data_IF_184353705702
#
_entry.id   IF_184353705702
#
_cell.length_a   1.000
_cell.length_b   1.000
_cell.length_c   1.000
_cell.angle_alpha   90.00
_cell.angle_beta   90.00
_cell.angle_gamma   90.00
#
_symmetry.space_group_name_H-M   'P 1'
#
loop_
_entity.id
_entity.type
_entity.pdbx_description
1 polymer ?
#
# COMPACT_ATOMS: atom_id res chain seq x y z
N UNK A 1 20.44 38.46 -8.58
CA UNK A 1 21.04 38.67 -10.20
C UNK A 1 22.48 39.19 -10.00
N UNK A 2 23.53 39.07 -10.25
CA UNK A 2 24.51 39.44 -10.60
C UNK A 2 23.99 40.72 -11.49
N UNK A 3 25.34 41.73 -11.13
CA UNK A 3 25.31 43.43 -12.22
C UNK A 3 25.16 42.94 -13.37
N UNK A 4 26.39 41.61 -13.56
CA UNK A 4 26.29 41.48 -14.98
C UNK A 4 25.09 40.44 -15.78
N UNK A 5 24.23 39.78 -15.16
CA UNK A 5 22.69 39.73 -15.51
C UNK A 5 22.31 40.33 -15.62
N UNK A 6 21.57 41.01 -14.81
CA UNK A 6 20.93 42.46 -15.13
C UNK A 6 21.49 43.08 -16.01
N UNK A 7 22.80 43.75 -16.58
CA UNK A 7 23.17 44.39 -17.48
C UNK A 7 22.81 43.99 -18.79
N UNK A 8 23.63 42.21 -19.10
CA UNK A 8 22.92 41.50 -19.97
C UNK A 8 21.17 40.92 -20.29
N UNK A 9 20.95 41.00 -19.35
CA UNK A 9 19.35 41.09 -19.82
C UNK A 9 18.40 42.28 -20.33
N UNK A 10 19.20 43.48 -19.33
CA UNK A 10 18.32 44.46 -19.68
C UNK A 10 18.69 45.30 -21.83
N UNK A 11 20.15 44.96 -21.60
CA UNK A 11 20.10 44.90 -23.09
C UNK A 11 19.88 43.85 -24.49
N UNK A 12 19.69 42.72 -23.75
CA UNK A 12 18.79 41.80 -24.49
C UNK A 12 17.62 41.85 -24.88
N UNK A 13 16.83 42.36 -23.72
CA UNK A 13 15.11 42.73 -23.85
C UNK A 13 15.42 44.09 -25.30
N UNK A 14 16.28 44.83 -24.72
CA UNK A 14 16.67 45.85 -25.94
C UNK A 14 16.55 46.00 -27.15
N UNK A 15 17.21 44.73 -27.38
CA UNK A 15 18.06 44.29 -28.79
C UNK A 15 16.71 43.69 -29.52
N UNK A 16 15.62 42.74 -28.59
CA UNK A 16 14.71 41.86 -28.85
C UNK A 16 13.67 43.40 -28.97
N UNK A 17 13.40 44.13 -28.72
CA UNK A 17 12.51 45.72 -29.10
C UNK A 17 11.57 45.79 -28.06
N UNK A 18 11.83 45.27 -26.78
CA UNK A 18 10.87 45.71 -25.78
C UNK A 18 10.64 46.70 -25.79
N UNK A 19 8.90 47.28 -25.43
CA UNK A 19 8.97 48.43 -25.89
C UNK A 19 8.79 49.42 -24.31
N UNK A 20 9.37 49.06 -23.21
CA UNK A 20 9.45 49.42 -22.10
C UNK A 20 10.60 49.47 -21.76
N UNK A 21 11.56 50.54 -21.56
CA UNK A 21 13.03 50.70 -20.81
C UNK A 21 12.90 50.12 -19.41
N UNK A 22 13.64 49.28 -19.32
CA UNK A 22 14.46 48.65 -18.26
C UNK A 22 15.75 49.13 -17.91
N UNK A 23 15.61 49.78 -16.47
CA UNK A 23 16.90 49.96 -15.80
C UNK A 23 17.38 49.06 -14.53
N UNK A 24 18.81 49.33 -14.33
CA UNK A 24 18.88 48.22 -13.23
C UNK A 24 18.68 48.87 -12.01
N UNK A 25 18.27 50.22 -11.80
CA UNK A 25 17.29 50.70 -10.50
C UNK A 25 15.83 49.87 -10.18
N UNK A 26 15.20 49.41 -11.58
CA UNK A 26 13.97 48.70 -11.62
C UNK A 26 13.70 47.19 -10.97
N UNK A 27 15.20 46.95 -10.42
CA UNK A 27 15.50 45.53 -9.42
C UNK A 27 16.39 45.81 -8.24
N UNK A 28 16.31 46.94 -7.56
CA UNK A 28 16.86 47.73 -6.71
C UNK A 28 15.95 46.88 -5.36
N UNK A 29 14.61 46.50 -5.56
CA UNK A 29 13.80 45.79 -4.54
C UNK A 29 13.45 44.69 -5.64
N UNK A 30 12.20 43.56 -5.14
CA UNK A 30 12.01 42.70 -5.73
C UNK A 30 10.40 43.89 -6.69
N UNK A 31 10.61 43.02 -8.29
CA UNK A 31 9.49 43.80 -8.99
C UNK A 31 8.93 43.17 -10.02
N UNK A 32 8.25 41.92 -9.25
CA UNK A 32 7.25 40.96 -10.04
C UNK A 32 6.66 41.64 -11.26
N UNK A 33 5.97 42.55 -10.81
CA UNK A 33 5.16 43.13 -12.15
C UNK A 33 5.66 43.41 -13.41
N UNK A 34 7.11 44.20 -13.28
CA UNK A 34 7.90 44.32 -14.51
C UNK A 34 8.46 42.59 -15.55
N UNK A 35 8.61 41.57 -14.48
CA UNK A 35 8.95 40.16 -14.44
C UNK A 35 8.07 39.41 -15.60
N UNK A 36 6.41 40.03 -14.94
CA UNK A 36 5.51 39.52 -15.11
C UNK A 36 4.73 40.25 -16.81
N UNK A 37 5.52 41.38 -16.56
CA UNK A 37 4.75 42.02 -18.08
C UNK A 37 6.19 41.66 -19.07
N UNK A 38 7.46 41.59 -19.13
CA UNK A 38 8.60 41.30 -19.68
C UNK A 38 7.97 39.26 -19.75
N UNK A 39 7.88 38.75 -19.08
CA UNK A 39 7.56 37.18 -19.72
C UNK A 39 6.12 36.99 -20.21
N UNK A 40 5.26 37.60 -20.22
CA UNK A 40 4.05 37.67 -21.04
C UNK A 40 4.43 38.11 -22.40
N UNK A 41 5.02 39.50 -22.81
CA UNK A 41 5.35 39.92 -23.44
C UNK A 41 6.14 38.74 -24.67
N UNK A 42 7.62 38.38 -23.98
CA UNK A 42 8.30 37.28 -24.58
C UNK A 42 7.33 36.18 -25.46
N UNK A 43 6.31 35.67 -24.30
CA UNK A 43 5.46 34.33 -24.94
C UNK A 43 4.63 35.10 -25.98
N UNK A 44 3.81 36.51 -25.67
CA UNK A 44 2.84 36.70 -26.97
C UNK A 44 3.92 36.99 -28.17
N UNK A 45 5.04 37.12 -28.15
CA UNK A 45 6.31 37.53 -29.30
C UNK A 45 5.83 36.29 -29.88
N UNK A 46 6.30 35.22 -29.54
CA UNK A 46 6.22 33.69 -30.16
C UNK A 46 4.84 33.34 -30.31
N UNK A 47 3.80 33.31 -29.93
CA UNK A 47 2.35 32.68 -29.86
C UNK A 47 1.60 33.73 -29.74
N UNK A 48 1.12 34.64 -30.59
CA UNK A 48 0.22 36.27 -30.42
C UNK A 48 -0.91 35.65 -29.31
N UNK A 49 -1.85 34.43 -30.37
CA UNK A 49 -2.78 33.98 -29.82
C UNK A 49 -2.92 33.37 -28.16
N UNK A 50 -1.72 33.57 -27.20
CA UNK A 50 -1.38 32.92 -26.55
C UNK A 50 -2.26 33.47 -25.14
N UNK A 51 -3.16 32.53 -24.74
CA UNK A 51 -4.01 33.09 -23.55
C UNK A 51 -3.62 32.61 -22.14
N UNK A 52 -2.73 33.32 -21.37
CA UNK A 52 -2.27 33.41 -20.17
C UNK A 52 -2.62 34.81 -19.70
N UNK A 53 -3.35 34.06 -18.60
CA UNK A 53 -4.17 35.46 -17.63
C UNK A 53 -3.29 35.94 -16.85
N UNK A 54 -3.44 37.59 -17.25
CA UNK A 54 -2.40 38.60 -16.81
C UNK A 54 -2.20 38.90 -15.59
N UNK A 55 -3.63 38.38 -14.77
CA UNK A 55 -3.68 38.62 -13.00
C UNK A 55 -2.34 38.47 -12.07
N UNK A 56 -1.78 39.13 -12.07
CA UNK A 56 -0.72 38.76 -10.97
C UNK A 56 -0.71 39.30 -9.24
N UNK A 57 -1.94 39.96 -8.83
CA UNK A 57 -1.68 40.98 -8.05
C UNK A 57 -2.03 40.27 -6.76
N UNK A 58 -2.61 38.94 -6.35
CA UNK A 58 -1.94 37.65 -5.25
C UNK A 58 -0.91 37.09 -5.66
N UNK A 59 -0.53 36.18 -4.44
CA UNK A 59 0.75 35.67 -4.50
C UNK A 59 0.48 34.28 -5.06
N UNK A 60 -0.76 33.84 -5.24
CA UNK A 60 -1.34 32.47 -5.92
C UNK A 60 -1.28 32.70 -7.63
N UNK A 61 -2.20 34.18 -7.61
CA UNK A 61 -1.65 34.58 -9.38
C UNK A 61 -0.83 34.47 -10.04
N UNK A 62 0.02 34.90 -9.58
CA UNK A 62 1.67 34.94 -9.85
C UNK A 62 2.28 33.42 -9.80
N UNK A 63 1.83 32.59 -8.63
CA UNK A 63 2.48 31.14 -9.25
C UNK A 63 1.57 30.75 -10.26
N UNK A 64 0.39 31.05 -10.28
CA UNK A 64 -0.52 30.77 -11.33
C UNK A 64 0.20 31.05 -13.00
N UNK A 65 0.43 31.99 -13.13
CA UNK A 65 0.82 33.23 -14.46
C UNK A 65 2.72 32.35 -14.41
N UNK A 66 3.49 31.52 -13.61
CA UNK A 66 4.62 31.42 -13.93
C UNK A 66 4.92 30.01 -14.71
N UNK A 67 3.45 28.87 -13.79
CA UNK A 67 3.21 27.64 -13.64
C UNK A 67 3.13 27.68 -15.65
N UNK A 68 1.68 29.14 -15.96
CA UNK A 68 1.38 28.94 -17.28
C UNK A 68 2.40 29.10 -18.43
N UNK A 69 3.02 30.24 -17.80
CA UNK A 69 4.57 30.67 -19.11
C UNK A 69 5.44 29.39 -18.81
N UNK A 70 5.63 28.47 -18.17
CA UNK A 70 6.43 27.54 -17.92
C UNK A 70 5.95 26.64 -19.41
N UNK A 71 4.68 26.30 -19.10
CA UNK A 71 3.88 24.94 -19.52
C UNK A 71 3.80 25.45 -20.92
N UNK A 72 3.60 26.42 -21.53
CA UNK A 72 3.88 26.70 -22.86
C UNK A 72 4.98 26.98 -23.38
N UNK A 73 5.99 27.53 -22.76
CA UNK A 73 7.61 27.63 -23.07
C UNK A 73 8.40 26.38 -23.59
N UNK A 74 7.38 24.98 -22.47
CA UNK A 74 8.48 23.95 -22.57
C UNK A 74 7.31 23.10 -23.45
N UNK A 75 6.45 22.76 -23.70
CA UNK A 75 5.19 22.17 -24.74
C UNK A 75 5.99 22.75 -26.47
N UNK A 76 6.13 24.22 -26.27
CA UNK A 76 7.08 24.74 -28.23
C UNK A 76 8.23 23.87 -28.13
N UNK A 77 9.10 24.03 -26.73
CA UNK A 77 10.47 23.29 -26.96
C UNK A 77 10.42 22.05 -27.29
N UNK A 78 9.97 21.27 -26.97
CA UNK A 78 8.77 19.80 -27.22
C UNK A 78 8.63 19.50 -28.72
N UNK A 79 7.88 20.55 -28.79
CA UNK A 79 7.41 20.92 -30.80
C UNK A 79 8.79 20.76 -31.75
N UNK A 80 9.08 21.56 -31.00
CA UNK A 80 10.52 22.50 -31.97
C UNK A 80 12.04 21.27 -31.93
N UNK A 81 11.82 20.54 -30.67
CA UNK A 81 12.55 19.19 -30.53
C UNK A 81 12.02 18.14 -31.79
N UNK A 82 10.79 18.54 -31.79
CA UNK A 82 10.28 16.58 -32.40
C UNK A 82 10.50 17.31 -34.06
N UNK A 83 10.02 18.44 -34.28
CA UNK A 83 10.14 18.96 -35.93
C UNK A 83 11.81 18.80 -36.25
N UNK A 84 12.34 19.07 -35.64
CA UNK A 84 14.20 18.76 -35.81
C UNK A 84 14.51 17.75 -36.11
N UNK A 85 13.92 16.84 -35.46
CA UNK A 85 14.30 14.88 -34.87
C UNK A 85 13.64 14.78 -36.35
N UNK A 86 12.29 14.97 -37.26
CA UNK A 86 11.90 14.49 -38.14
C UNK A 86 12.32 15.08 -39.47
N UNK A 87 12.85 16.53 -39.04
CA UNK A 87 13.86 17.27 -40.28
C UNK A 87 15.22 16.20 -40.96
N UNK A 88 15.58 15.58 -39.68
CA UNK A 88 16.68 15.21 -39.81
C UNK A 88 16.42 13.68 -40.40
N UNK A 89 15.47 13.02 -39.93
CA UNK A 89 15.04 11.59 -40.16
C UNK A 89 14.59 11.87 -41.55
N UNK A 90 13.63 12.83 -42.10
CA UNK A 90 13.35 12.85 -43.78
C UNK A 90 14.36 13.37 -44.10
N UNK A 91 15.47 14.14 -44.04
CA UNK A 91 16.51 14.85 -44.59
C UNK A 91 17.50 13.34 -44.94
N UNK A 92 17.66 12.44 -44.02
CA UNK A 92 18.52 11.24 -44.20
C UNK A 92 17.82 10.52 -45.21
N UNK A 93 16.44 9.78 -45.41
CA UNK A 93 15.59 8.97 -46.37
C UNK A 93 15.53 9.62 -47.45
N UNK A 94 15.59 11.24 -47.57
CA UNK A 94 15.69 12.03 -48.98
C UNK A 94 16.63 11.82 -49.56
N UNK A 95 17.42 11.68 -48.33
CA UNK A 95 19.31 11.29 -49.30
C UNK A 95 19.50 9.70 -49.78
N UNK A 96 19.19 8.91 -49.27
CA UNK A 96 18.97 7.40 -49.93
C UNK A 96 18.61 7.18 -50.98
N UNK A 97 16.82 7.78 -50.62
CA UNK A 97 16.12 7.66 -52.04
C UNK A 97 16.75 8.45 -53.29
N UNK A 98 17.11 9.48 -53.34
CA UNK A 98 17.76 10.33 -54.19
C UNK A 98 19.00 9.55 -54.91
N UNK A 99 19.65 9.30 -53.43
CA UNK A 99 21.09 8.15 -54.00
C UNK A 99 20.40 7.16 -55.30
N UNK A 100 19.50 6.34 -54.71
CA UNK A 100 19.21 5.09 -55.45
C UNK A 100 18.30 5.79 -56.72
N UNK A 101 18.07 7.29 -56.93
CA UNK A 101 17.24 8.05 -58.17
C UNK A 101 17.75 7.21 -59.49
N UNK A 102 19.38 7.15 -59.97
CA UNK A 102 19.50 6.50 -61.22
C UNK A 102 19.50 5.73 -61.53
N UNK A 103 19.03 4.26 -60.64
CA UNK A 103 18.74 3.07 -60.67
C UNK A 103 17.31 3.14 -60.73
N UNK A 104 16.89 3.79 -59.95
CA UNK A 104 14.93 3.66 -60.17
C UNK A 104 15.18 4.19 -61.02
N UNK A 105 15.25 4.88 -61.96
CA UNK A 105 15.15 6.02 -63.47
C UNK A 105 15.50 4.74 -64.56
N UNK A 106 16.61 3.93 -64.01
CA UNK A 106 16.93 2.93 -65.53
C UNK A 106 16.15 1.82 -65.24
N UNK A 107 15.56 1.29 -63.95
CA UNK A 107 14.97 0.39 -64.11
C UNK A 107 13.60 0.55 -64.22
N UNK A 108 13.06 2.12 -63.97
CA UNK A 108 11.53 2.43 -64.50
C UNK A 108 12.05 2.28 -66.32
N UNK A 109 12.67 2.96 -66.62
CA UNK A 109 12.49 3.04 -68.05
C UNK A 109 13.01 1.42 -68.55
N UNK A 110 13.29 0.42 -68.22
CA UNK A 110 13.59 -0.88 -68.39
C UNK A 110 12.27 -1.76 -68.37
N UNK A 111 11.55 -1.44 -67.57
CA UNK A 111 10.11 -1.86 -66.96
C UNK A 111 9.20 -1.27 -68.24
N UNK A 112 9.04 0.35 -68.34
CA UNK A 112 8.43 0.56 -69.23
C UNK A 112 8.50 0.31 -70.55
N UNK A 113 9.98 0.08 -71.21
CA UNK A 113 9.99 -0.44 -72.41
C UNK A 113 9.84 -2.28 -72.48
N UNK A 114 9.83 -2.37 -71.69
CA UNK A 114 9.26 -3.95 -71.77
C UNK A 114 7.91 -4.01 -71.99
N UNK A 115 8.24 -4.65 -72.97
CA UNK A 115 6.32 -5.40 -73.98
C UNK A 115 5.59 -5.85 -72.47
N UNK A 116 4.67 -5.64 -72.14
CA UNK A 116 3.47 -6.10 -71.51
C UNK A 116 2.89 -7.45 -71.63
N UNK A 117 3.54 -8.67 -70.92
CA UNK A 117 3.12 -9.71 -70.71
C UNK A 117 1.95 -10.08 -70.20
N UNK A 118 1.13 -10.11 -70.93
CA UNK A 118 -0.05 -10.17 -70.14
C UNK A 118 -0.14 -11.38 -69.77
N UNK A 119 0.05 -12.45 -70.41
CA UNK A 119 -0.49 -13.76 -69.93
C UNK A 119 0.47 -14.32 -68.26
N UNK A 120 1.91 -13.58 -67.99
CA UNK A 120 2.24 -13.52 -66.43
C UNK A 120 1.21 -12.30 -65.73
N UNK A 121 0.84 -11.23 -65.95
CA UNK A 121 0.00 -10.05 -65.58
C UNK A 121 -1.12 -10.92 -65.06
N UNK A 122 -1.48 -11.37 -66.05
CA UNK A 122 -3.33 -12.38 -65.77
C UNK A 122 -2.91 -13.44 -64.72
N UNK A 123 -1.64 -13.99 -64.81
CA UNK A 123 -1.58 -14.88 -63.33
C UNK A 123 -1.28 -14.44 -62.24
N UNK A 124 -0.63 -13.36 -61.98
CA UNK A 124 0.20 -12.85 -60.68
C UNK A 124 -1.32 -12.14 -60.38
N UNK A 125 -1.90 -11.67 -61.25
CA UNK A 125 -3.59 -10.80 -60.75
C UNK A 125 -4.68 -11.99 -60.35
N UNK A 126 -4.63 -13.52 -61.10
CA UNK A 126 -5.28 -14.30 -60.53
C UNK A 126 -5.01 -15.24 -58.88
N UNK A 127 -3.24 -15.22 -58.77
CA UNK A 127 -2.99 -15.47 -57.66
C UNK A 127 -3.36 -14.28 -56.33
N UNK A 128 -3.06 -12.67 -57.06
CA UNK A 128 -3.79 -11.85 -55.59
C UNK A 128 -4.90 -11.71 -55.46
N UNK A 129 -5.69 -12.23 -56.46
CA UNK A 129 -7.38 -12.79 -56.40
C UNK A 129 -7.73 -13.45 -55.21
N UNK A 130 -6.87 -15.03 -55.48
CA UNK A 130 -7.11 -16.48 -55.18
C UNK A 130 -6.41 -16.06 -53.45
N UNK A 131 -5.49 -14.76 -53.18
CA UNK A 131 -4.94 -14.44 -51.80
C UNK A 131 -5.66 -13.73 -50.95
N UNK A 132 -6.99 -12.90 -52.00
CA UNK A 132 -7.70 -12.24 -50.91
C UNK A 132 -9.02 -12.55 -50.71
N UNK A 133 -9.45 -13.75 -51.76
CA UNK A 133 -10.47 -14.50 -51.38
C UNK A 133 -10.05 -15.83 -50.37
N UNK A 134 -9.12 -15.76 -49.82
CA UNK A 134 -8.99 -16.85 -48.96
C UNK A 134 -8.54 -15.77 -47.39
N UNK A 135 -8.27 -14.56 -47.78
CA UNK A 135 -8.22 -13.79 -46.57
C UNK A 135 -9.89 -13.19 -46.13
N UNK A 136 -10.37 -12.83 -47.16
CA UNK A 136 -11.60 -12.89 -47.08
C UNK A 136 -12.45 -14.33 -45.99
N UNK A 137 -12.22 -15.34 -46.86
CA UNK A 137 -12.67 -16.86 -46.04
C UNK A 137 -12.05 -17.03 -44.57
N UNK A 138 -10.91 -16.25 -44.58
CA UNK A 138 -9.82 -16.52 -42.88
C UNK A 138 -10.87 -15.58 -42.13
N UNK A 139 -11.41 -14.11 -42.32
CA UNK A 139 -12.37 -13.21 -41.69
C UNK A 139 -13.76 -13.66 -41.27
N UNK A 140 -14.02 -14.27 -42.78
CA UNK A 140 -15.54 -14.59 -42.07
C UNK A 140 -15.63 -15.73 -41.17
N UNK A 141 -14.26 -16.54 -41.13
CA UNK A 141 -14.32 -17.83 -39.95
C UNK A 141 -14.35 -17.08 -38.82
N UNK A 142 -13.05 -16.25 -38.61
CA UNK A 142 -13.02 -15.32 -37.28
C UNK A 142 -14.29 -14.97 -36.92
N UNK A 143 -14.75 -13.94 -38.09
CA UNK A 143 -16.62 -13.44 -37.64
C UNK A 143 -17.54 -14.65 -36.90
N UNK A 144 -17.75 -15.68 -37.84
CA UNK A 144 -18.50 -16.96 -36.92
C UNK A 144 -18.01 -16.79 -35.87
N UNK A 145 -16.93 -17.85 -35.60
CA UNK A 145 -16.26 -17.67 -34.16
C UNK A 145 -16.61 -16.77 -33.39
N UNK A 146 -16.55 -15.60 -33.05
CA UNK A 146 -16.63 -14.42 -32.46
C UNK A 146 -18.59 -14.53 -32.32
N UNK A 147 -18.94 -14.61 -33.57
CA UNK A 147 -20.38 -14.47 -33.57
C UNK A 147 -21.03 -15.54 -32.30
N UNK A 148 -20.33 -17.13 -32.54
CA UNK A 148 -20.50 -17.52 -31.34
C UNK A 148 -20.60 -17.66 -30.08
N UNK A 149 -19.12 -17.03 -29.78
CA UNK A 149 -18.94 -17.02 -28.59
C UNK A 149 -19.82 -16.26 -27.57
N UNK A 150 -20.01 -14.29 -28.66
CA UNK A 150 -21.35 -13.52 -27.84
C UNK A 150 -22.38 -14.48 -27.87
N UNK A 151 -22.94 -15.08 -28.68
CA UNK A 151 -24.44 -15.87 -28.49
C UNK A 151 -24.21 -16.92 -26.89
N UNK A 152 -22.81 -17.46 -26.69
CA UNK A 152 -22.66 -18.43 -25.64
C UNK A 152 -22.57 -17.62 -24.20
N UNK A 153 -21.70 -16.39 -24.53
CA UNK A 153 -21.70 -15.47 -23.26
C UNK A 153 -22.72 -14.65 -22.79
N UNK A 154 -23.99 -14.10 -23.76
CA UNK A 154 -24.97 -13.77 -23.76
C UNK A 154 -26.07 -14.47 -22.81
N UNK A 155 -26.18 -16.13 -23.27
CA UNK A 155 -26.52 -17.38 -22.67
C UNK A 155 -25.81 -17.34 -21.12
N UNK A 156 -25.26 -17.15 -20.56
CA UNK A 156 -24.41 -16.82 -19.65
C UNK A 156 -24.73 -15.77 -18.57
N UNK A 157 -24.76 -14.77 -19.56
CA UNK A 157 -25.43 -13.35 -19.06
C UNK A 157 -26.47 -13.39 -18.63
N UNK A 158 -27.51 -14.26 -19.35
CA UNK A 158 -28.87 -14.01 -18.99
C UNK A 158 -29.10 -15.25 -18.19
N UNK A 159 -28.44 -16.09 -17.69
CA UNK A 159 -28.60 -17.68 -16.58
C UNK A 159 -28.21 -16.52 -15.51
N UNK A 160 -27.16 -16.02 -15.48
CA UNK A 160 -26.74 -15.14 -14.10
C UNK A 160 -27.45 -14.22 -13.71
N UNK A 161 -27.98 -13.26 -14.48
CA UNK A 161 -29.06 -12.58 -13.86
C UNK A 161 -30.35 -12.81 -13.88
N UNK A 162 -31.17 -14.47 -14.14
CA UNK A 162 -32.20 -15.03 -13.68
C UNK A 162 -31.55 -15.55 -12.30
N UNK A 163 -30.75 -16.09 -12.05
CA UNK A 163 -30.33 -16.69 -10.51
C UNK A 163 -29.63 -15.12 -9.64
N UNK A 164 -29.28 -14.60 -10.11
CA UNK A 164 -29.26 -12.90 -9.48
C UNK A 164 -30.54 -12.30 -8.50
N UNK A 165 -31.46 -12.32 -9.76
CA UNK A 165 -32.83 -11.59 -9.35
C UNK A 165 -33.65 -12.67 -8.58
N UNK A 166 -33.63 -14.01 -8.32
CA UNK A 166 -33.88 -14.91 -7.68
C UNK A 166 -33.35 -14.96 -6.12
N UNK A 167 -32.02 -14.54 -6.38
CA UNK A 167 -31.32 -14.24 -5.01
C UNK A 167 -31.83 -12.58 -4.10
N UNK A 168 -31.97 -12.14 -5.06
CA UNK A 168 -32.36 -10.61 -4.75
C UNK A 168 -33.98 -10.85 -3.80
N UNK A 169 -34.72 -11.58 -4.50
CA UNK A 169 -36.11 -11.97 -4.04
C UNK A 169 -36.10 -12.84 -2.92
N UNK A 170 -34.95 -13.55 -2.63
CA UNK A 170 -35.06 -14.49 -1.28
C UNK A 170 -34.61 -13.81 -0.29
N UNK A 171 -33.59 -12.30 -1.12
CA UNK A 171 -32.67 -11.58 0.29
C UNK A 171 -34.05 -10.54 0.75
N UNK A 172 -34.63 -10.20 -0.26
CA UNK A 172 -36.06 -9.40 0.49
C UNK A 172 -36.94 -9.81 1.01
N UNK A 173 -37.24 -11.16 0.89
CA UNK A 173 -38.00 -12.07 1.89
C UNK A 173 -37.05 -12.29 2.94
N UNK A 174 -36.31 -12.79 3.38
CA UNK A 174 -34.94 -12.90 4.45
C UNK A 174 -35.30 -11.60 5.11
N UNK A 175 -35.10 -10.23 4.61
CA UNK A 175 -34.83 -8.56 5.04
C UNK A 175 -36.62 -8.75 5.62
N UNK A 176 -37.28 -8.68 5.30
CA UNK A 176 -38.71 -8.57 5.79
C UNK A 176 -39.14 -9.20 6.93
N UNK A 177 -38.53 -10.42 6.99
CA UNK A 177 -38.90 -11.02 8.43
C UNK A 177 -38.46 -10.75 9.38
N UNK A 178 -38.98 -10.03 10.46
CA UNK A 178 -37.71 -9.72 11.78
C UNK A 178 -37.43 -11.52 12.21
N UNK A 179 -36.15 -11.65 12.72
CA UNK A 179 -35.77 -12.96 12.97
C UNK A 179 -35.88 -13.12 14.49
N UNK A 180 -36.51 -14.77 14.91
CA UNK A 180 -37.01 -15.01 16.19
C UNK A 180 -36.26 -14.66 17.02
N UNK A 181 -34.87 -14.52 17.35
CA UNK A 181 -34.57 -14.37 18.11
C UNK A 181 -34.11 -13.04 18.52
N UNK A 182 -34.45 -11.89 18.11
CA UNK A 182 -34.41 -10.45 18.44
C UNK A 182 -35.62 -10.14 19.71
N UNK A 183 -36.56 -11.25 19.38
CA UNK A 183 -37.47 -10.99 20.78
C UNK A 183 -36.78 -11.57 22.27
N UNK A 184 -36.18 -12.65 22.21
CA UNK A 184 -35.60 -12.90 23.00
C UNK A 184 -34.33 -11.64 23.63
N UNK A 185 -33.44 -11.68 22.93
CA UNK A 185 -32.70 -10.54 22.69
C UNK A 185 -33.00 -9.33 23.58
N UNK A 186 -34.31 -8.64 23.08
CA UNK A 186 -35.21 -7.73 23.64
C UNK A 186 -35.32 -7.86 25.27
N UNK A 187 -35.56 -8.75 24.98
CA UNK A 187 -36.26 -9.40 26.78
C UNK A 187 -34.86 -9.35 28.08
N UNK A 188 -33.97 -9.87 27.32
CA UNK A 188 -32.90 -10.24 27.91
C UNK A 188 -32.39 -8.98 28.30
N UNK A 189 -31.85 -8.05 27.46
CA UNK A 189 -31.39 -6.59 27.55
C UNK A 189 -32.59 -5.78 28.69
N UNK A 190 -34.12 -5.91 28.50
CA UNK A 190 -34.81 -5.38 29.21
C UNK A 190 -34.31 -5.98 31.18
N UNK A 191 -34.10 -7.18 30.93
CA UNK A 191 -34.15 -7.91 32.17
C UNK A 191 -32.54 -7.34 33.28
N UNK A 192 -31.57 -7.32 32.04
CA UNK A 192 -30.03 -6.87 32.25
C UNK A 192 -30.22 -5.00 32.87
N UNK A 193 -31.16 -4.52 32.16
CA UNK A 193 -31.28 -3.06 32.70
C UNK A 193 -31.64 -3.40 34.20
N UNK A 194 -32.85 -3.99 34.63
CA UNK A 194 -33.51 -4.46 35.95
C UNK A 194 -32.90 -4.83 36.88
N UNK A 195 -31.52 -6.12 36.51
CA UNK A 195 -30.68 -6.25 37.35
C UNK A 195 -29.59 -5.37 37.91
N UNK A 196 -29.57 -4.46 36.74
CA UNK A 196 -28.27 -3.59 36.91
C UNK A 196 -28.93 -2.25 37.97
N UNK A 197 -30.51 -1.69 37.70
CA UNK A 197 -30.91 -0.97 38.89
C UNK A 197 -30.77 -1.51 40.05
N UNK A 198 -31.50 -2.90 40.53
CA UNK A 198 -31.33 -3.67 41.58
C UNK A 198 -29.53 -3.41 42.14
N UNK A 199 -28.64 -3.40 41.24
CA UNK A 199 -27.27 -3.74 41.83
C UNK A 199 -26.94 -2.32 42.05
N UNK A 200 -27.39 -1.14 41.44
CA UNK A 200 -27.07 -0.17 42.01
C UNK A 200 -27.43 0.24 43.40
N UNK A 201 -28.55 0.03 43.31
CA UNK A 201 -29.22 0.22 44.94
C UNK A 201 -28.47 -0.66 46.23
N UNK A 202 -28.44 -1.56 45.81
CA UNK A 202 -27.54 -2.33 46.49
C UNK A 202 -26.07 -1.93 46.72
N UNK A 203 -25.71 -1.60 45.52
CA UNK A 203 -24.24 -0.88 45.75
C UNK A 203 -24.33 0.43 46.80
N UNK A 204 -25.23 1.11 46.89
CA UNK A 204 -25.62 2.17 47.42
C UNK A 204 -25.64 2.33 48.73
N UNK A 205 -26.58 0.96 48.83
CA UNK A 205 -27.11 0.63 50.40
C UNK A 205 -25.54 0.05 51.05
N UNK A 206 -24.64 -1.02 50.60
CA UNK A 206 -23.24 -1.17 50.73
C UNK A 206 -22.95 -0.01 51.13
N UNK A 207 -22.14 0.50 50.19
CA UNK A 207 -20.79 1.94 50.69
C UNK A 207 -21.96 2.74 51.96
N UNK A 208 -22.91 2.79 51.88
CA UNK A 208 -23.32 3.51 52.93
C UNK A 208 -23.14 2.91 54.47
N UNK A 209 -23.50 2.00 54.54
CA UNK A 209 -23.09 0.91 55.34
C UNK A 209 -21.63 0.38 56.36
N UNK A 210 -21.06 0.16 54.65
CA UNK A 210 -19.86 0.06 55.20
C UNK A 210 -19.12 1.14 55.97
N UNK A 211 -19.14 3.21 55.32
CA UNK A 211 -19.19 4.04 55.80
C UNK A 211 -19.30 4.29 57.35
N UNK A 212 -20.89 4.31 57.32
CA UNK A 212 -21.10 4.18 58.72
C UNK A 212 -20.48 2.67 59.44
N UNK A 213 -20.03 1.73 59.14
CA UNK A 213 -18.92 1.18 60.32
C UNK A 213 -17.88 1.45 60.37
N UNK A 214 -17.10 2.05 59.49
CA UNK A 214 -15.81 2.79 59.28
C UNK A 214 -16.32 3.99 60.62
N UNK A 215 -16.84 4.63 60.32
CA UNK A 215 -17.35 5.53 61.27
C UNK A 215 -17.45 5.18 62.90
N UNK A 216 -17.81 4.12 62.62
CA UNK A 216 -18.15 3.70 64.34
C UNK A 216 -16.45 3.04 64.79
N UNK A 217 -15.75 2.50 63.98
CA UNK A 217 -14.32 2.34 64.57
C UNK A 217 -13.99 3.15 64.25
N UNK A 218 -13.59 4.46 64.23
CA UNK A 218 -12.91 5.31 64.24
C UNK A 218 -13.70 6.33 65.46
N UNK A 219 -14.54 6.22 66.06
CA UNK A 219 -14.96 6.82 67.30
C UNK A 219 -14.52 5.70 68.45
N UNK A 220 -14.82 4.44 67.85
CA UNK A 220 -14.64 3.88 69.32
C UNK A 220 -13.00 3.85 69.36
N UNK A 221 -12.05 3.52 67.80
CA UNK A 221 -10.87 4.23 68.57
C UNK A 221 -10.76 5.33 69.50
N UNK A 222 -11.43 6.63 68.85
CA UNK A 222 -10.87 7.90 69.23
C UNK A 222 -11.32 7.32 70.87
N UNK A 223 -12.29 7.03 71.33
CA UNK A 223 -12.34 7.24 72.75
C UNK A 223 -11.10 6.17 73.29
N UNK A 224 -10.96 4.85 72.50
CA UNK A 224 -9.51 3.69 73.10
C UNK A 224 -8.63 4.90 73.84
N UNK A 225 -8.00 5.65 72.49
CA UNK A 225 -7.08 6.77 72.52
C UNK A 225 -7.17 8.05 74.04
N UNK A 226 -8.31 8.30 74.05
CA UNK A 226 -8.60 9.67 75.12
C UNK A 226 -8.89 8.30 76.50
N UNK A 227 -8.80 7.42 76.54
CA UNK A 227 -8.88 6.28 77.22
C UNK A 227 -7.32 6.05 77.74
N UNK A 228 -6.77 5.58 77.02
CA UNK A 228 -5.10 5.76 77.27
C UNK A 228 -4.69 7.11 77.63
N UNK A 229 -4.52 8.39 76.63
CA UNK A 229 -4.53 9.47 77.55
C UNK A 229 -4.46 9.56 78.51
N UNK A 230 -6.18 9.53 79.26
CA UNK A 230 -6.10 9.53 80.69
C UNK A 230 -5.58 9.19 81.56
N UNK A 231 -5.20 7.25 81.14
CA UNK A 231 -4.31 6.83 82.08
C UNK A 231 -3.38 6.86 81.81
N UNK A 232 -2.63 7.51 80.95
CA UNK A 232 -1.38 7.92 80.85
C UNK A 232 -0.56 9.13 82.04
N UNK A 233 -1.62 9.92 81.89
CA UNK A 233 -1.77 11.30 82.99
C UNK A 233 -1.93 11.01 84.06
N UNK A 234 -2.85 9.80 84.48
CA UNK A 234 -2.96 9.30 85.97
C UNK A 234 -1.53 9.22 86.49
N UNK A 235 -0.77 7.45 85.41
CA UNK A 235 0.26 6.78 85.71
C UNK A 235 1.39 8.63 85.49
N UNK A 236 1.15 9.05 84.77
CA UNK A 236 2.49 10.12 85.10
C UNK A 236 2.45 10.96 86.54
N UNK A 237 1.29 11.46 86.64
CA UNK A 237 1.03 12.24 87.95
C UNK A 237 1.54 11.35 89.51
N UNK A 238 1.18 9.68 89.15
CA UNK A 238 1.71 9.15 90.23
C UNK A 238 3.44 8.92 90.09
N UNK A 239 3.91 8.74 89.20
CA UNK A 239 5.72 8.88 89.00
C UNK A 239 5.71 9.89 89.20
N UNK A 240 5.08 10.93 89.18
CA UNK A 240 5.51 12.66 89.56
C UNK A 240 5.73 12.52 91.43
N UNK A 241 4.82 12.14 92.02
CA UNK A 241 4.37 11.88 93.18
C UNK A 241 5.76 11.12 93.96
N UNK A 242 5.62 9.87 93.49
CA UNK A 242 6.73 8.96 93.92
C UNK A 242 8.10 10.07 93.46
N UNK A 243 8.48 10.62 92.73
CA UNK A 243 9.81 11.07 92.57
C UNK A 243 9.84 12.21 93.55
N UNK A 244 8.94 13.23 93.66
CA UNK A 244 9.00 14.16 94.67
C UNK A 244 9.24 13.64 96.18
N UNK A 245 8.23 12.11 96.26
CA UNK A 245 8.96 11.50 97.85
C UNK A 245 9.66 11.08 98.00
N UNK A 246 10.93 10.98 96.48
CA UNK A 246 12.29 10.58 96.44
C UNK A 246 13.01 12.02 96.60
N UNK A 247 12.47 13.26 96.65
CA UNK A 247 13.64 14.34 96.55
C UNK A 247 13.66 15.48 97.18
N UNK A 248 12.83 14.87 98.34
CA UNK A 248 13.24 15.65 99.78
C UNK A 248 13.65 15.38 100.81
N UNK A 249 15.13 14.55 100.51
CA UNK A 249 15.62 13.88 101.75
C UNK A 249 17.37 13.77 100.71
N UNK A 250 18.16 14.94 101.34
CA UNK A 250 19.33 14.68 100.47
C UNK A 250 20.23 14.13 99.72
N UNK A 251 21.06 14.35 98.72
CA UNK A 251 22.24 14.04 97.96
C UNK A 251 22.90 12.98 98.94
N UNK A 252 23.30 11.90 98.47
CA UNK A 252 25.19 11.55 98.33
C UNK A 252 25.47 10.80 96.90
N UNK A 253 26.75 10.91 96.38
CA UNK A 253 27.20 10.25 95.10
C UNK A 253 27.19 8.76 95.08
N UNK A 254 26.66 8.31 94.60
CA UNK A 254 27.92 7.38 94.00
C UNK A 254 27.24 7.10 92.21
N UNK A 255 28.54 7.46 91.39
CA UNK A 255 28.68 7.04 90.50
C UNK A 255 28.77 5.38 90.44
N UNK A 256 27.57 5.06 89.17
CA UNK A 256 27.91 3.57 88.49
C UNK A 256 27.51 3.74 87.39
N UNK A 257 28.78 3.61 86.09
CA UNK A 257 28.08 3.56 85.05
C UNK A 257 28.00 1.84 84.97
N UNK A 258 26.93 1.52 84.68
CA UNK A 258 27.53 0.19 83.66
C UNK A 258 26.40 0.25 82.87
N UNK A 259 26.64 0.58 81.27
CA UNK A 259 26.00 -0.15 80.36
C UNK A 259 25.81 -1.85 80.90
N UNK A 260 24.72 -2.62 80.66
CA UNK A 260 24.45 -3.78 80.30
C UNK A 260 23.13 -4.02 79.18
N UNK A 261 23.97 -3.65 77.84
CA UNK A 261 23.24 -4.08 76.63
C UNK A 261 23.47 -5.68 77.01
N UNK A 262 22.35 -6.56 77.53
CA UNK A 262 21.91 -7.90 77.21
C UNK A 262 20.83 -7.94 77.05
N UNK A 263 19.93 -8.03 75.66
CA UNK A 263 19.91 -9.49 75.25
C UNK A 263 18.93 -10.05 76.46
N UNK A 264 17.86 -9.96 76.05
CA UNK A 264 16.85 -11.22 76.48
C UNK A 264 15.88 -11.09 75.63
N UNK A 265 16.01 -11.53 74.46
CA UNK A 265 15.25 -12.69 73.18
C UNK A 265 14.42 -13.17 74.62
N UNK A 266 13.18 -12.39 74.48
CA UNK A 266 11.90 -13.85 74.06
C UNK A 266 11.28 -13.96 72.59
N UNK A 267 11.97 -14.86 71.84
CA UNK A 267 11.26 -15.63 70.84
C UNK A 267 10.30 -16.82 71.81
N UNK A 268 9.27 -16.64 72.21
CA UNK A 268 8.17 -17.34 71.84
C UNK A 268 7.54 -17.56 70.31
N UNK A 269 8.58 -18.24 69.31
CA UNK A 269 7.63 -18.69 68.59
C UNK A 269 6.45 -19.68 69.01
N UNK A 270 5.34 -19.09 68.74
CA UNK A 270 4.22 -19.93 68.13
C UNK A 270 3.02 -19.66 67.62
N UNK A 271 3.07 -19.42 66.47
CA UNK A 271 2.24 -19.59 65.34
C UNK A 271 1.60 -18.78 64.78
N UNK A 272 2.44 -18.23 63.67
CA UNK A 272 1.88 -17.90 62.32
C UNK A 272 0.11 -18.17 62.43
N UNK A 273 -0.29 -17.30 62.66
CA UNK A 273 -1.95 -16.68 62.45
C UNK A 273 -1.92 -15.31 61.18
N UNK A 274 -1.96 -16.58 60.19
CA UNK A 274 -1.81 -15.72 58.80
C UNK A 274 -3.22 -14.89 58.80
N UNK A 275 -2.86 -13.85 58.03
CA UNK A 275 -3.55 -12.63 57.97
C UNK A 275 -4.85 -13.45 57.01
N UNK A 276 -6.24 -12.80 57.82
CA UNK A 276 -7.52 -13.46 57.28
C UNK A 276 -7.24 -12.29 55.52
N UNK A 277 -6.77 -13.09 54.33
CA UNK A 277 -6.61 -12.12 53.00
C UNK A 277 -8.38 -11.86 53.45
N UNK A 278 -8.59 -10.47 53.02
CA UNK A 278 -10.17 -9.91 53.43
C UNK A 278 -10.83 -10.35 51.89
N UNK A 279 -12.27 -10.90 51.85
CA UNK A 279 -12.55 -11.75 51.32
C UNK A 279 -12.42 -10.63 49.86
N UNK A 280 -12.02 -9.27 50.31
CA UNK A 280 -11.74 -8.19 49.21
C UNK A 280 -10.72 -8.60 48.01
N UNK A 281 -9.37 -8.88 48.85
CA UNK A 281 -8.15 -9.67 47.85
C UNK A 281 -8.72 -10.92 47.33
N UNK A 282 -9.66 -11.91 47.40
CA UNK A 282 -10.16 -13.07 46.55
C UNK A 282 -11.12 -12.42 45.38
N UNK A 283 -12.21 -11.58 46.24
CA UNK A 283 -12.94 -11.28 45.35
C UNK A 283 -12.63 -9.97 43.70
N UNK A 284 -11.20 -9.27 44.39
CA UNK A 284 -10.55 -8.88 43.32
C UNK A 284 -9.75 -9.38 42.82
N UNK A 285 -8.99 -10.28 42.66
CA UNK A 285 -8.20 -10.70 42.06
C UNK A 285 -8.82 -11.90 41.48
N UNK A 286 -10.20 -12.78 42.00
CA UNK A 286 -11.24 -13.27 41.23
C UNK A 286 -11.52 -12.20 39.83
N UNK A 287 -12.06 -10.91 40.05
CA UNK A 287 -12.13 -10.24 39.00
C UNK A 287 -11.11 -10.14 38.48
N UNK A 288 -10.15 -9.45 38.51
CA UNK A 288 -8.67 -9.45 38.30
C UNK A 288 -8.12 -10.97 37.18
N UNK A 289 -8.27 -12.00 37.68
CA UNK A 289 -8.41 -13.15 36.89
C UNK A 289 -9.21 -13.60 36.01
N UNK A 290 -10.42 -13.27 36.55
CA UNK A 290 -11.95 -13.46 35.50
C UNK A 290 -11.27 -12.18 34.18
N UNK A 291 -10.97 -10.67 34.75
CA UNK A 291 -10.75 -10.00 33.54
C UNK A 291 -9.36 -10.21 32.75
N UNK A 292 -8.71 -10.56 33.09
CA UNK A 292 -7.48 -11.50 32.75
C UNK A 292 -7.65 -12.44 31.98
N UNK A 293 -8.59 -13.34 32.00
CA UNK A 293 -9.00 -14.26 31.31
C UNK A 293 -9.75 -13.85 30.18
N UNK A 294 -10.47 -13.01 30.12
CA UNK A 294 -11.38 -12.30 29.36
C UNK A 294 -10.75 -11.61 28.16
N UNK A 295 -9.27 -10.30 29.02
CA UNK A 295 -8.58 -9.63 27.79
C UNK A 295 -7.50 -10.92 27.47
N UNK A 296 -7.13 -11.83 27.91
CA UNK A 296 -6.01 -12.72 27.20
C UNK A 296 -6.33 -14.09 26.87
N UNK A 297 -8.07 -14.78 26.68
CA UNK A 297 -8.22 -15.64 26.31
C UNK A 297 -8.65 -14.78 24.99
N UNK A 298 -7.82 -14.39 24.32
CA UNK A 298 -7.95 -14.71 22.57
C UNK A 298 -8.40 -15.99 21.84
N UNK A 299 -9.71 -16.83 22.12
CA UNK A 299 -10.22 -17.85 21.96
C UNK A 299 -9.65 -17.95 20.27
N UNK A 300 -9.09 -18.96 20.12
CA UNK A 300 -8.99 -19.37 18.52
C UNK A 300 -10.15 -18.92 17.54
N UNK A 301 -10.61 -18.65 16.85
CA UNK A 301 -11.91 -18.39 15.70
C UNK A 301 -11.96 -19.62 14.97
N UNK A 302 -13.05 -20.31 16.03
CA UNK A 302 -13.78 -21.44 15.92
C UNK A 302 -14.67 -20.98 14.83
N UNK A 303 -13.81 -21.31 13.65
CA UNK A 303 -14.28 -21.25 12.19
C UNK A 303 -15.70 -21.95 12.51
N UNK A 304 -17.17 -20.99 12.19
CA UNK A 304 -18.28 -21.69 11.92
C UNK A 304 -18.13 -21.47 10.56
N UNK A 305 -17.93 -22.86 10.09
CA UNK A 305 -18.33 -23.17 8.30
C UNK A 305 -19.61 -23.38 8.49
N UNK A 306 -20.53 -22.50 8.03
CA UNK A 306 -21.85 -22.47 7.44
C UNK A 306 -21.90 -23.56 6.63
N UNK A 307 -22.96 -24.85 6.67
CA UNK A 307 -23.17 -25.51 5.59
C UNK A 307 -23.69 -24.62 4.31
N UNK A 308 -23.56 -24.34 3.39
CA UNK A 308 -24.11 -23.96 2.14
C UNK A 308 -24.31 -25.63 1.83
N UNK A 309 -25.50 -25.98 1.77
CA UNK A 309 -26.35 -26.44 1.04
C UNK A 309 -26.90 -25.72 0.09
N UNK A 310 -25.92 -26.22 -1.08
CA UNK A 310 -26.47 -26.03 -2.46
C UNK A 310 -25.89 -27.21 -3.27
N UNK A 311 -26.62 -28.73 -3.80
CA UNK A 311 -26.20 -29.59 -3.72
C UNK A 311 -26.07 -29.51 -5.47
N UNK A 312 -25.40 -31.09 -5.59
CA UNK A 312 -25.40 -31.85 -6.30
C UNK A 312 -24.52 -33.19 -6.37
N UNK A 313 -25.16 -33.98 -5.56
CA UNK A 313 -25.66 -35.42 -6.59
C UNK A 313 -24.12 -36.00 -7.16
N UNK A 314 -23.27 -36.81 -6.57
CA UNK A 314 -22.79 -37.91 -7.14
C UNK A 314 -23.29 -38.87 -7.79
N UNK A 315 -23.57 -39.43 -9.56
CA UNK A 315 -23.59 -41.21 -9.77
C UNK A 315 -21.80 -41.37 -9.68
N UNK A 316 -21.54 -42.45 -9.22
CA UNK A 316 -20.99 -43.27 -9.43
C UNK A 316 -19.50 -43.77 -10.52
N UNK A 317 -18.43 -44.09 -10.06
CA UNK A 317 -18.29 -45.76 -9.28
C UNK A 317 -17.11 -45.74 -8.62
N UNK A 318 -16.96 -46.22 -7.73
CA UNK A 318 -15.37 -46.99 -7.71
C UNK A 318 -15.44 -47.70 -5.73
N UNK A 319 -15.27 -49.17 -6.16
CA UNK A 319 -15.54 -50.29 -5.22
C UNK A 319 -13.84 -50.77 -4.74
N UNK A 320 -14.05 -51.03 -3.51
CA UNK A 320 -12.42 -50.87 -2.60
C UNK A 320 -11.93 -51.97 -2.73
N UNK A 321 -10.75 -51.69 -2.28
CA UNK A 321 -9.49 -53.09 -2.36
C UNK A 321 -9.02 -53.91 -1.34
N UNK A 322 -8.62 -55.21 -1.80
CA UNK A 322 -8.13 -56.07 -1.04
C UNK A 322 -6.81 -56.53 -1.18
N UNK A 323 -5.94 -56.84 -0.51
CA UNK A 323 -4.58 -57.41 -0.63
C UNK A 323 -4.21 -58.87 -1.25
N UNK A 324 -2.77 -58.36 -1.75
CA UNK A 324 -1.63 -59.53 -1.42
C UNK A 324 -1.51 -60.51 -2.71
N UNK A 325 -0.31 -60.65 -2.64
CA UNK A 325 0.75 -61.88 -3.87
C UNK A 325 1.58 -61.30 -4.15
N UNK A 326 2.82 -61.86 -3.61
CA UNK A 326 4.52 -61.58 -4.34
C UNK A 326 4.74 -62.73 -5.46
N UNK A 327 5.22 -62.61 -6.25
CA UNK A 327 6.75 -63.16 -6.78
C UNK A 327 7.15 -62.50 -7.76
N UNK A 328 8.52 -63.33 -7.63
CA UNK A 328 9.42 -62.81 -8.78
C UNK A 328 9.25 -63.75 -9.60
N UNK A 329 9.33 -63.53 -11.13
CA UNK A 329 11.08 -64.25 -11.89
C UNK A 329 10.67 -64.21 -13.51
N UNK A 330 11.62 -63.51 -14.27
CA UNK A 330 12.14 -63.96 -15.51
C UNK A 330 11.44 -63.44 -16.52
N UNK A 331 12.46 -62.65 -17.44
CA UNK A 331 12.64 -63.18 -18.86
C UNK A 331 12.09 -62.25 -20.12
N UNK A 332 12.71 -61.30 -20.70
CA UNK A 332 13.02 -61.40 -22.03
C UNK A 332 12.82 -60.41 -23.07
N UNK A 333 13.24 -59.24 -23.12
CA UNK A 333 13.22 -58.45 -24.38
C UNK A 333 12.48 -57.68 -25.81
N UNK A 334 12.75 -56.43 -25.15
CA UNK A 334 13.06 -55.45 -26.44
C UNK A 334 12.77 -54.53 -26.29
N UNK A 335 13.75 -52.96 -26.20
CA UNK A 335 14.04 -52.36 -26.99
C UNK A 335 13.03 -50.99 -26.78
N UNK A 336 13.59 -50.59 -26.08
CA UNK A 336 14.49 -49.12 -25.51
C UNK A 336 13.72 -47.68 -25.52
N UNK A 337 13.34 -47.71 -24.58
CA UNK A 337 12.97 -46.12 -23.80
C UNK A 337 13.83 -45.35 -23.88
N UNK A 338 13.36 -44.09 -24.26
CA UNK A 338 13.78 -42.48 -24.12
C UNK A 338 13.74 -42.18 -22.72
N UNK A 339 15.48 -41.94 -21.45
CA UNK A 339 15.55 -41.61 -20.88
C UNK A 339 15.69 -39.75 -21.16
N UNK A 340 15.16 -38.80 -20.66
CA UNK A 340 14.68 -38.41 -19.10
C UNK A 340 15.83 -37.25 -19.01
N UNK A 341 14.91 -35.96 -18.94
CA UNK A 341 16.12 -34.80 -18.17
C UNK A 341 14.65 -33.82 -17.67
N UNK A 342 14.82 -33.60 -16.43
CA UNK A 342 14.46 -32.58 -15.42
C UNK A 342 15.08 -31.17 -15.60
N UNK A 343 14.06 -30.61 -16.01
CA UNK A 343 14.57 -28.99 -15.18
C UNK A 343 13.42 -28.05 -14.93
N UNK A 344 12.93 -27.85 -13.70
CA UNK A 344 13.15 -26.68 -12.52
C UNK A 344 12.55 -24.86 -12.88
N UNK A 345 11.93 -24.78 -12.56
CA UNK A 345 11.57 -23.52 -13.32
C UNK A 345 11.68 -22.53 -12.09
N UNK A 346 12.56 -21.87 -12.69
CA UNK A 346 13.24 -20.49 -12.09
C UNK A 346 12.22 -19.37 -12.52
N UNK A 347 11.92 -18.65 -11.12
CA UNK A 347 11.62 -17.59 -11.72
C UNK A 347 12.35 -16.59 -11.92
N UNK A 348 11.79 -15.52 -13.32
CA UNK A 348 11.85 -14.34 -13.66
C UNK A 348 10.50 -13.04 -13.97
N UNK A 349 11.41 -11.99 -13.04
CA UNK A 349 10.71 -10.60 -13.28
C UNK A 349 11.36 -10.05 -14.91
N UNK A 350 9.56 -9.87 -15.48
CA UNK A 350 9.95 -9.25 -16.84
C UNK A 350 9.14 -8.23 -17.16
N UNK A 351 9.50 -7.00 -16.92
CA UNK A 351 9.32 -5.96 -17.17
C UNK A 351 7.95 -5.83 -18.61
N UNK A 352 6.32 -5.12 -18.59
CA UNK A 352 6.53 -5.12 -19.45
C UNK A 352 6.58 -3.64 -19.94
N UNK A 353 7.24 -3.52 -21.41
CA UNK A 353 7.26 -2.90 -22.06
C UNK A 353 6.97 -2.80 -23.28
N UNK A 354 5.57 -2.13 -23.24
CA UNK A 354 4.45 -2.10 -24.43
C UNK A 354 5.20 -1.22 -25.55
N UNK A 355 5.50 -2.17 -26.55
CA UNK A 355 5.85 -1.15 -27.94
C UNK A 355 5.47 -2.16 -29.39
N UNK A 356 4.95 -0.48 -29.97
CA UNK A 356 4.14 -1.35 -31.17
C UNK A 356 4.53 -1.97 -32.44
N UNK A 357 3.42 -3.26 -32.56
CA UNK A 357 4.01 -4.26 -33.77
C UNK A 357 3.70 -3.10 -34.91
N UNK A 358 5.01 -3.44 -35.92
CA UNK A 358 4.96 -3.18 -36.92
C UNK A 358 5.70 -4.17 -38.02
N UNK A 359 5.57 -5.19 -38.64
CA UNK A 359 5.76 -6.00 -39.46
C UNK A 359 6.62 -5.69 -40.75
N UNK A 360 8.02 -5.44 -40.63
CA UNK A 360 9.02 -5.59 -41.53
C UNK A 360 9.60 -6.77 -42.26
N UNK A 361 9.31 -7.17 -43.13
CA UNK A 361 10.08 -8.24 -43.22
C UNK A 361 11.69 -7.77 -44.11
N UNK A 362 12.56 -8.33 -43.37
CA UNK A 362 14.11 -7.89 -44.19
C UNK A 362 14.97 -9.08 -44.57
N UNK A 363 15.79 -9.17 -45.99
CA UNK A 363 16.22 -10.34 -46.17
C UNK A 363 17.35 -10.48 -45.78
N UNK A 364 18.43 -11.45 -45.10
CA UNK A 364 19.79 -11.80 -45.10
C UNK A 364 20.92 -10.84 -46.05
N UNK A 365 21.49 -10.44 -44.82
CA UNK A 365 23.56 -9.68 -45.25
C UNK A 365 23.94 -11.03 -45.59
N UNK A 366 25.03 -10.85 -46.38
CA UNK A 366 25.97 -12.36 -46.87
C UNK A 366 27.23 -11.50 -45.76
N UNK A 367 28.16 -12.73 -45.44
CA UNK A 367 29.45 -12.50 -44.46
C UNK A 367 30.27 -11.80 -45.25
N UNK A 368 31.11 -10.57 -45.03
CA UNK A 368 32.50 -10.25 -45.21
C UNK A 368 33.28 -10.25 -44.55
N UNK A 369 34.17 -11.47 -44.78
CA UNK A 369 35.54 -11.59 -44.09
C UNK A 369 35.99 -10.01 -43.63
N UNK A 370 37.20 -10.06 -42.51
CA UNK A 370 38.40 -9.44 -42.17
C UNK A 370 39.54 -9.69 -42.92
N UNK A 371 40.23 -8.36 -43.58
CA UNK A 371 41.84 -8.63 -44.40
C UNK A 371 42.37 -7.77 -43.92
N UNK A 372 43.43 -7.60 -43.14
CA UNK A 372 44.16 -6.65 -42.95
C UNK A 372 45.18 -6.53 -43.84
N UNK A 373 46.13 -4.82 -43.69
CA UNK A 373 46.96 -4.70 -44.92
C UNK A 373 47.99 -5.06 -44.79
N UNK A 374 48.94 -4.69 -46.03
CA UNK A 374 50.37 -5.22 -46.12
C UNK A 374 50.78 -4.65 -47.53
N UNK A 375 52.28 -4.64 -47.46
CA UNK A 375 52.82 -2.75 -47.95
C UNK A 375 53.52 -2.65 -48.92
N UNK A 376 53.47 -1.51 -49.46
CA UNK A 376 54.00 -0.72 -50.21
C UNK A 376 55.59 -1.22 -50.97
N UNK A 377 55.51 -1.36 -51.99
CA UNK A 377 56.97 -1.31 -52.49
C UNK A 377 56.89 -0.49 -53.68
N UNK A 378 58.08 0.18 -53.42
CA UNK A 378 58.87 0.96 -54.13
C UNK A 378 59.66 0.32 -54.92
N UNK A 379 59.92 0.39 -56.34
CA UNK A 379 60.87 0.39 -57.57
C UNK A 379 60.75 0.42 -58.98
N UNK A 380 61.25 1.14 -59.40
CA UNK A 380 62.07 1.99 -60.53
C UNK A 380 62.26 0.94 -61.54
N UNK A 381 61.67 0.62 -62.65
CA UNK A 381 62.78 0.86 -63.66
C UNK A 381 62.31 0.36 -65.14
N UNK A 382 62.49 0.95 -65.94
CA UNK A 382 63.25 0.96 -67.39
C UNK A 382 61.88 -0.26 -68.60
N UNK A 383 61.63 0.35 -69.27
CA UNK A 383 61.84 0.64 -70.58
C UNK A 383 60.45 1.22 -71.43
#
# INVERSE_FOLDING_TARGET
>A
MSFRDLRNFTEMMRALGYPRHISMENFRTPNFGLVSEVLLWLVKRYEPQTDIPPDVDTEQDRVFFIKAIAQFMIADLKAARQLASEITSKGASLYDLLGMEVELREMRTEAIARPLEINETEKVMKIAIKEILTQVQKTKDLLNNVASDEANLEAKIEKRKLELERNRKRLETLQSVRPCFMDEYEKVEEELQKQYDIYLEKFQNLTYLEQQLEDHHRMEQERFEEAKNTLCLIQNKLKEEEKRLLKSGSNDDSDVDIQEDDESDSELEERRLSKPRTAMEVLMQGFYDFFMLLLFSGRPSKRIVGTMQGGDSDDNMEAAPALLGKCKTSSSKKQEDSEDSEIDMEDDDEDEDLEDESIALSPTKPNRRVKKPEPLDDSDNDF
#
